data_IF_380676805207
#
_entry.id   IF_380676805207
#
_cell.length_a   1.000
_cell.length_b   1.000
_cell.length_c   1.000
_cell.angle_alpha   90.00
_cell.angle_beta   90.00
_cell.angle_gamma   90.00
#
_symmetry.space_group_name_H-M   'P 1'
#
loop_
_entity.id
_entity.type
_entity.pdbx_description
1 polymer ?
#
# COMPACT_ATOMS: atom_id res chain seq x y z
N UNK A 1 -95.76 21.69 -13.76
CA UNK A 1 -95.75 19.95 -13.67
C UNK A 1 -94.89 19.62 -14.88
N UNK A 2 -93.74 19.14 -14.14
CA UNK A 2 -92.82 18.35 -15.03
C UNK A 2 -91.69 19.17 -15.17
N UNK A 3 -90.18 19.46 -15.38
CA UNK A 3 -89.16 18.11 -14.35
C UNK A 3 -88.45 19.34 -14.56
N UNK A 4 -87.53 19.36 -13.64
CA UNK A 4 -86.22 18.36 -12.70
C UNK A 4 -85.47 17.89 -13.58
N UNK A 5 -83.93 18.58 -13.92
CA UNK A 5 -82.84 17.87 -13.58
C UNK A 5 -81.34 18.83 -14.00
N UNK A 6 -80.84 18.98 -13.47
CA UNK A 6 -79.25 18.83 -12.82
C UNK A 6 -78.59 19.52 -13.19
N UNK A 7 -77.95 20.87 -13.26
CA UNK A 7 -77.03 21.44 -13.50
C UNK A 7 -76.13 21.73 -12.02
N UNK A 8 -74.87 20.28 -11.78
CA UNK A 8 -74.12 20.57 -10.82
C UNK A 8 -73.69 21.61 -10.28
N UNK A 9 -74.08 21.87 -9.07
CA UNK A 9 -72.96 22.61 -8.35
C UNK A 9 -71.78 21.68 -7.54
N UNK A 10 -70.52 22.34 -8.58
CA UNK A 10 -69.33 21.98 -8.49
C UNK A 10 -68.86 22.88 -7.04
N UNK A 11 -68.62 22.24 -5.65
CA UNK A 11 -68.18 23.46 -4.76
C UNK A 11 -66.76 23.74 -5.35
N UNK A 12 -66.49 25.46 -5.38
CA UNK A 12 -64.98 25.86 -5.77
C UNK A 12 -63.95 24.62 -5.24
N UNK A 13 -63.03 24.30 -5.64
CA UNK A 13 -61.97 23.39 -5.43
C UNK A 13 -61.02 24.65 -5.20
N UNK A 14 -61.15 25.02 -3.79
CA UNK A 14 -59.95 26.06 -3.43
C UNK A 14 -58.56 25.24 -3.68
N UNK A 15 -57.80 25.27 -4.33
CA UNK A 15 -56.38 24.69 -4.78
C UNK A 15 -55.75 25.91 -3.42
N UNK A 16 -55.71 24.93 -2.25
CA UNK A 16 -54.40 25.36 -1.30
C UNK A 16 -53.40 25.45 -2.39
N UNK A 17 -53.06 26.61 -1.94
CA UNK A 17 -51.52 27.14 -2.95
C UNK A 17 -50.16 25.93 -2.59
N UNK A 18 -49.74 25.16 -3.56
CA UNK A 18 -48.62 24.28 -3.80
C UNK A 18 -47.83 24.44 -2.65
N UNK A 19 -48.03 23.42 -1.79
CA UNK A 19 -47.03 23.53 -0.39
C UNK A 19 -45.77 22.54 -1.01
N UNK A 20 -44.56 23.25 -0.49
CA UNK A 20 -43.95 24.61 0.40
C UNK A 20 -43.99 26.02 -1.06
N UNK A 21 -44.54 26.77 0.10
CA UNK A 21 -44.50 28.07 -1.24
C UNK A 21 -42.97 28.49 -1.96
N UNK A 22 -43.18 28.72 -2.89
CA UNK A 22 -41.71 29.04 -3.90
C UNK A 22 -41.56 30.30 -3.24
N UNK A 23 -39.91 29.64 -3.11
CA UNK A 23 -38.99 30.77 -2.69
C UNK A 23 -39.48 31.92 -3.23
N UNK A 24 -39.19 33.34 -2.66
CA UNK A 24 -39.33 34.85 -3.08
C UNK A 24 -38.32 34.86 -4.20
N UNK A 25 -38.54 35.54 -5.21
CA UNK A 25 -37.67 35.34 -6.40
C UNK A 25 -36.24 36.08 -6.09
N UNK A 26 -36.16 37.10 -5.07
CA UNK A 26 -35.11 37.86 -4.56
C UNK A 26 -34.11 36.67 -3.83
N UNK A 27 -34.70 35.08 -3.07
CA UNK A 27 -33.74 34.71 -2.82
C UNK A 27 -33.24 33.14 -4.08
N UNK A 28 -33.61 33.84 -5.07
CA UNK A 28 -32.88 32.72 -6.11
C UNK A 28 -32.05 33.47 -7.03
N UNK A 29 -31.16 32.43 -6.29
CA UNK A 29 -29.81 32.59 -6.92
C UNK A 29 -29.10 32.32 -8.49
N UNK A 30 -28.91 33.04 -9.71
CA UNK A 30 -29.47 32.58 -10.95
C UNK A 30 -28.44 31.61 -11.05
N UNK A 31 -27.57 31.04 -10.33
CA UNK A 31 -27.01 30.09 -10.52
C UNK A 31 -27.23 28.79 -10.63
N UNK A 32 -28.38 28.69 -9.55
CA UNK A 32 -28.87 27.45 -9.19
C UNK A 32 -30.31 27.40 -9.70
N UNK A 33 -31.23 26.52 -10.79
CA UNK A 33 -31.88 26.11 -10.54
C UNK A 33 -33.60 26.33 -9.22
N UNK A 34 -34.57 27.02 -9.55
CA UNK A 34 -35.69 27.18 -8.91
C UNK A 34 -35.71 26.45 -7.85
N UNK A 35 -35.91 26.35 -6.62
CA UNK A 35 -36.33 25.63 -5.13
C UNK A 35 -35.10 25.20 -4.78
N UNK A 36 -33.80 25.31 -5.14
CA UNK A 36 -32.53 24.91 -4.79
C UNK A 36 -31.79 25.89 -3.62
N UNK A 37 -31.88 25.26 -2.57
CA UNK A 37 -31.28 26.82 -1.35
C UNK A 37 -29.89 26.64 -2.25
N UNK A 38 -29.58 27.94 -1.44
CA UNK A 38 -27.78 28.08 -2.10
C UNK A 38 -27.18 27.63 -1.31
N UNK A 39 -27.10 26.78 -0.06
CA UNK A 39 -26.30 26.55 0.65
C UNK A 39 -26.28 24.85 0.23
N UNK A 40 -27.18 24.54 -0.17
CA UNK A 40 -27.32 23.42 -0.48
C UNK A 40 -26.48 22.98 -1.99
N UNK A 41 -26.74 24.26 -2.92
CA UNK A 41 -25.92 24.04 -4.41
C UNK A 41 -24.46 24.39 -4.40
N UNK A 42 -24.06 25.11 -2.96
CA UNK A 42 -22.49 25.00 -2.55
C UNK A 42 -22.34 24.14 -1.89
N UNK A 43 -22.78 23.03 -1.23
CA UNK A 43 -22.17 22.12 -0.68
C UNK A 43 -21.82 20.98 -1.72
N UNK A 44 -22.91 20.80 -2.40
CA UNK A 44 -23.02 20.04 -3.86
C UNK A 44 -21.50 19.76 -4.49
N UNK A 45 -21.38 21.57 -4.90
CA UNK A 45 -20.29 22.28 -5.85
C UNK A 45 -19.01 21.87 -4.98
N UNK A 46 -19.01 22.01 -3.58
CA UNK A 46 -17.25 21.66 -2.53
C UNK A 46 -17.05 20.08 -3.19
N UNK A 47 -18.70 19.18 -2.53
CA UNK A 47 -18.27 17.79 -2.43
C UNK A 47 -17.88 17.35 -4.09
N UNK A 48 -18.31 17.67 -4.57
CA UNK A 48 -18.36 17.53 -6.23
C UNK A 48 -16.59 17.89 -6.74
N UNK A 49 -16.36 18.98 -6.27
CA UNK A 49 -14.98 19.67 -6.61
C UNK A 49 -13.92 18.55 -5.73
N UNK A 50 -14.30 17.68 -4.47
CA UNK A 50 -13.13 17.09 -3.88
C UNK A 50 -13.52 15.92 -4.76
N UNK A 51 -14.27 15.06 -5.21
CA UNK A 51 -14.73 13.84 -5.98
C UNK A 51 -14.34 14.08 -7.14
N UNK A 52 -14.08 15.11 -8.16
CA UNK A 52 -13.50 15.21 -9.24
C UNK A 52 -12.20 15.93 -8.99
N UNK A 53 -11.48 16.09 -7.97
CA UNK A 53 -10.36 16.73 -7.93
C UNK A 53 -9.12 16.13 -9.00
N UNK A 54 -8.40 17.56 -9.51
CA UNK A 54 -7.38 17.00 -10.53
C UNK A 54 -6.24 16.59 -9.81
N UNK A 55 -6.26 16.96 -8.63
CA UNK A 55 -4.93 16.03 -7.95
C UNK A 55 -5.45 14.64 -7.23
N UNK A 56 -6.67 14.27 -7.12
CA UNK A 56 -7.26 13.16 -7.08
C UNK A 56 -7.09 11.95 -8.11
N UNK A 57 -7.49 12.71 -10.05
CA UNK A 57 -7.09 11.84 -10.62
C UNK A 57 -5.48 11.76 -11.38
N UNK A 58 -4.60 12.78 -10.78
CA UNK A 58 -3.07 12.34 -10.62
C UNK A 58 -2.78 11.74 -9.55
N UNK A 59 -3.05 11.39 -8.22
CA UNK A 59 -2.66 10.43 -7.89
C UNK A 59 -3.57 9.22 -8.27
N UNK A 60 -4.52 8.94 -9.30
CA UNK A 60 -4.67 7.82 -9.76
C UNK A 60 -3.73 7.63 -11.09
N UNK A 61 -3.19 8.25 -12.28
CA UNK A 61 -2.71 8.30 -12.25
C UNK A 61 -1.65 7.90 -12.19
N UNK A 62 -0.71 8.78 -11.32
CA UNK A 62 0.88 8.42 -10.42
C UNK A 62 0.46 6.72 -10.18
N UNK A 63 -0.47 6.53 -9.77
CA UNK A 63 -0.49 4.95 -8.47
C UNK A 63 -0.68 3.95 -9.72
N UNK A 64 -1.53 3.99 -10.93
CA UNK A 64 -1.40 3.60 -12.59
C UNK A 64 -0.39 2.99 -13.04
N UNK A 65 0.59 4.28 -13.40
CA UNK A 65 1.90 4.26 -13.51
C UNK A 65 3.31 3.60 -12.67
N UNK A 66 2.85 3.74 -11.27
CA UNK A 66 3.31 3.00 -10.52
C UNK A 66 3.24 1.52 -10.32
N UNK A 67 1.95 1.26 -10.33
CA UNK A 67 1.83 -0.82 -10.51
C UNK A 67 2.17 -0.94 -11.65
N UNK A 68 2.50 -0.17 -12.97
CA UNK A 68 2.67 -0.21 -14.33
C UNK A 68 4.15 -0.89 -14.33
N UNK A 69 4.66 0.26 -13.73
CA UNK A 69 6.23 0.02 -12.86
C UNK A 69 6.58 -1.28 -12.13
N UNK A 70 5.59 -1.79 -10.78
CA UNK A 70 5.99 -2.59 -10.61
C UNK A 70 5.59 -3.92 -11.32
N UNK A 71 5.01 -4.28 -12.12
CA UNK A 71 4.82 -5.60 -12.91
C UNK A 71 5.39 -5.19 -14.31
N UNK A 72 6.06 -4.18 -14.39
CA UNK A 72 7.62 -4.45 -15.35
C UNK A 72 8.76 -5.06 -14.46
N UNK A 73 8.79 -4.58 -13.28
CA UNK A 73 9.91 -4.41 -12.42
C UNK A 73 9.70 -6.65 -11.97
N UNK A 74 8.66 -7.04 -12.06
CA UNK A 74 8.08 -8.50 -11.62
C UNK A 74 8.38 -9.64 -12.65
N UNK A 75 7.79 -8.82 -14.11
CA UNK A 75 8.28 -9.82 -15.03
C UNK A 75 9.54 -9.64 -15.96
N UNK A 76 10.19 -8.59 -15.40
CA UNK A 76 11.59 -8.81 -15.79
C UNK A 76 12.40 -9.84 -14.45
N UNK A 77 11.82 -9.43 -13.30
CA UNK A 77 12.12 -10.36 -12.32
C UNK A 77 12.12 -11.27 -12.67
N UNK A 78 10.80 -12.01 -13.29
CA UNK A 78 10.30 -13.41 -12.94
C UNK A 78 10.92 -14.27 -14.34
N UNK A 79 10.98 -13.36 -15.36
CA UNK A 79 12.17 -13.84 -16.52
C UNK A 79 13.39 -14.01 -16.44
N UNK A 80 14.15 -13.25 -15.62
CA UNK A 80 15.38 -13.06 -15.42
C UNK A 80 15.64 -14.38 -14.17
N UNK A 81 14.88 -14.40 -13.11
CA UNK A 81 14.32 -15.80 -12.23
C UNK A 81 14.34 -16.85 -13.28
N UNK A 82 13.35 -17.13 -14.51
CA UNK A 82 13.42 -17.88 -15.66
C UNK A 82 14.75 -18.36 -16.29
N UNK A 83 15.60 -17.36 -16.67
CA UNK A 83 17.14 -17.57 -16.63
C UNK A 83 17.98 -18.00 -15.96
N UNK A 84 17.92 -18.23 -14.87
CA UNK A 84 18.83 -18.37 -13.36
C UNK A 84 19.83 -16.89 -13.13
N UNK A 85 19.34 -15.66 -13.41
CA UNK A 85 19.66 -14.13 -12.92
C UNK A 85 19.28 -14.42 -11.63
N UNK A 86 19.55 -14.87 -10.40
CA UNK A 86 19.30 -14.74 -9.07
C UNK A 86 18.93 -13.60 -8.13
N UNK A 87 20.33 -12.80 -8.39
CA UNK A 87 20.05 -11.33 -8.05
C UNK A 87 19.19 -10.59 -8.76
N UNK A 88 19.07 -10.78 -9.95
CA UNK A 88 17.57 -9.75 -10.41
C UNK A 88 16.25 -10.40 -9.93
N UNK A 89 16.64 -11.27 -9.44
CA UNK A 89 15.16 -12.05 -9.35
C UNK A 89 14.83 -11.80 -7.76
N UNK A 90 16.18 -12.31 -6.95
CA UNK A 90 15.51 -11.84 -5.52
C UNK A 90 15.80 -10.46 -5.30
N UNK A 91 15.90 -9.24 -6.22
CA UNK A 91 16.23 -7.69 -6.22
C UNK A 91 14.48 -7.34 -6.67
N UNK A 92 13.97 -8.14 -7.56
CA UNK A 92 12.48 -7.89 -7.89
C UNK A 92 11.79 -8.25 -7.09
N UNK A 93 11.54 -9.28 -6.63
CA UNK A 93 10.72 -9.72 -5.29
C UNK A 93 11.24 -9.06 -3.91
N UNK A 94 12.30 -8.18 -3.52
CA UNK A 94 12.79 -7.71 -2.87
C UNK A 94 12.19 -6.22 -2.53
N UNK A 95 11.88 -5.40 -3.93
CA UNK A 95 11.55 -4.08 -4.25
C UNK A 95 10.09 -4.34 -4.99
N UNK A 96 9.68 -5.09 -5.74
CA UNK A 96 8.59 -6.02 -6.08
C UNK A 96 7.51 -6.26 -4.99
N UNK A 97 7.81 -6.63 -4.08
CA UNK A 97 6.65 -7.11 -3.05
C UNK A 97 6.24 -5.70 -2.04
N UNK A 98 7.34 -4.67 -1.80
CA UNK A 98 6.91 -3.77 -0.67
C UNK A 98 6.31 -2.39 -1.91
N UNK A 99 6.95 -2.25 -2.88
CA UNK A 99 6.40 -1.55 -3.76
C UNK A 99 4.52 -1.70 -3.93
N UNK A 100 4.45 -3.04 -4.08
CA UNK A 100 3.40 -3.97 -4.98
C UNK A 100 2.41 -3.24 -3.35
N UNK A 101 2.94 -3.28 -2.47
CA UNK A 101 2.21 -3.56 -1.10
C UNK A 101 1.70 -1.70 -0.62
N UNK A 102 3.06 -1.04 -1.16
CA UNK A 102 2.69 0.59 -0.89
C UNK A 102 1.49 1.52 -2.44
N UNK A 103 1.77 0.85 -2.99
CA UNK A 103 0.76 0.83 -4.23
C UNK A 103 -0.71 0.21 -3.86
N UNK A 104 -0.62 -0.55 -3.40
CA UNK A 104 -2.22 -1.65 -2.84
C UNK A 104 -2.79 -0.55 -1.94
N UNK A 105 -1.92 -0.55 -1.25
CA UNK A 105 -2.27 0.55 0.35
C UNK A 105 -2.63 1.91 0.04
N UNK A 106 -1.74 2.71 -1.46
CA UNK A 106 -2.12 4.23 -2.11
C UNK A 106 -3.58 4.07 -2.36
N UNK A 107 -3.74 3.22 -3.56
CA UNK A 107 -4.63 3.06 -4.18
C UNK A 107 -6.44 2.63 -3.11
N UNK A 108 -5.77 1.44 -2.00
CA UNK A 108 -6.78 1.34 -1.07
C UNK A 108 -7.45 2.99 0.10
N UNK A 109 -6.08 3.82 0.04
CA UNK A 109 -6.47 5.10 0.56
C UNK A 109 -7.42 5.90 -0.54
N UNK A 110 -6.55 6.01 -1.78
CA UNK A 110 -7.35 6.63 -2.79
C UNK A 110 -8.70 6.29 -2.97
N UNK A 111 -9.21 5.15 -2.64
CA UNK A 111 -10.41 4.97 -3.17
C UNK A 111 -11.48 5.11 -1.35
N UNK A 112 -10.77 4.63 -0.35
CA UNK A 112 -11.51 5.08 0.77
C UNK A 112 -11.63 6.78 0.62
N UNK A 113 -11.37 7.94 0.33
CA UNK A 113 -11.14 9.36 0.50
C UNK A 113 -12.00 9.45 -0.70
N UNK A 114 -11.91 8.96 -1.51
CA UNK A 114 -13.28 8.99 -2.54
C UNK A 114 -14.58 8.45 -1.95
N UNK A 115 -14.40 7.73 -1.67
CA UNK A 115 -16.00 6.44 -1.53
C UNK A 115 -16.69 7.21 -0.50
N UNK A 116 -15.79 8.32 0.59
CA UNK A 116 -16.24 9.20 2.16
C UNK A 116 -17.34 9.86 0.96
N UNK A 117 -16.79 10.82 0.68
CA UNK A 117 -16.90 12.33 -0.69
C UNK A 117 -18.23 11.46 -1.49
N UNK A 118 -18.29 10.68 -1.94
CA UNK A 118 -19.30 10.13 -3.24
C UNK A 118 -20.15 9.76 -2.14
N UNK A 119 -20.62 9.12 -0.72
CA UNK A 119 -21.44 8.28 -0.26
C UNK A 119 -22.26 10.06 0.18
N UNK A 120 -21.33 10.73 0.97
CA UNK A 120 -22.25 11.94 1.15
C UNK A 120 -22.86 13.20 0.06
N UNK A 121 -22.25 13.45 -1.11
CA UNK A 121 -22.81 13.36 -2.34
C UNK A 121 -23.41 13.01 -2.77
N UNK A 122 -23.87 11.64 -2.05
CA UNK A 122 -25.04 10.61 -3.06
C UNK A 122 -26.45 11.14 -2.18
N UNK A 123 -26.13 10.95 -0.82
CA UNK A 123 -27.25 11.42 0.29
C UNK A 123 -27.22 12.41 0.23
N UNK A 124 -27.43 13.79 -0.52
CA UNK A 124 -27.02 15.33 -0.50
C UNK A 124 -28.27 15.09 -1.50
N UNK A 125 -27.81 14.03 -3.07
CA UNK A 125 -28.45 14.22 -4.00
C UNK A 125 -29.52 13.64 -3.34
N UNK A 126 -30.02 12.76 -3.27
CA UNK A 126 -30.80 12.13 -2.91
C UNK A 126 -32.14 12.73 -2.22
N UNK A 127 -31.48 13.87 -1.62
CA UNK A 127 -32.97 14.61 -1.06
C UNK A 127 -32.60 15.89 -1.80
N UNK A 128 -31.56 16.50 -2.44
CA UNK A 128 -32.19 17.55 -3.46
C UNK A 128 -30.99 17.06 -5.16
N UNK A 129 -31.75 16.52 -5.60
CA UNK A 129 -31.22 16.05 -7.03
C UNK A 129 -31.06 16.97 -7.99
N UNK A 130 -31.56 18.35 -7.24
CA UNK A 130 -31.21 19.51 -8.99
C UNK A 130 -30.18 19.73 -8.03
N UNK A 131 -29.48 19.98 -7.05
CA UNK A 131 -28.39 21.04 -6.99
C UNK A 131 -27.06 20.46 -7.42
N UNK A 132 -26.77 19.01 -8.44
CA UNK A 132 -25.67 19.30 -9.17
C UNK A 132 -25.16 20.05 -10.33
N UNK A 133 -24.09 21.05 -9.79
CA UNK A 133 -23.62 22.04 -10.77
C UNK A 133 -22.85 21.38 -11.50
N UNK A 134 -23.18 22.42 -13.23
CA UNK A 134 -22.21 21.99 -14.17
C UNK A 134 -20.62 21.74 -13.99
N UNK A 135 -19.94 21.45 -14.50
CA UNK A 135 -18.52 21.14 -14.37
C UNK A 135 -17.56 20.79 -16.06
N UNK A 136 -18.59 20.90 -16.45
CA UNK A 136 -17.97 20.45 -17.99
C UNK A 136 -16.75 20.19 -18.39
N UNK A 137 -15.52 20.53 -18.31
CA UNK A 137 -14.12 20.91 -17.88
C UNK A 137 -13.67 19.49 -17.44
N UNK A 138 -13.54 19.55 -15.66
CA UNK A 138 -13.06 18.32 -15.09
C UNK A 138 -14.29 16.84 -15.32
N UNK A 139 -15.46 17.14 -16.20
CA UNK A 139 -15.64 15.94 -16.30
C UNK A 139 -15.33 15.25 -17.45
N UNK A 140 -14.99 16.28 -18.69
CA UNK A 140 -14.38 15.81 -20.12
C UNK A 140 -12.66 15.08 -19.71
N UNK A 141 -12.26 15.85 -18.97
CA UNK A 141 -10.64 15.52 -18.19
C UNK A 141 -10.76 13.83 -17.77
N UNK A 142 -11.86 13.86 -16.63
CA UNK A 142 -12.37 12.33 -15.96
C UNK A 142 -12.25 11.21 -17.01
N UNK A 143 -12.91 11.72 -17.99
CA UNK A 143 -13.84 10.96 -19.83
C UNK A 143 -12.41 10.68 -20.12
N UNK A 144 -11.43 11.59 -20.65
CA UNK A 144 -10.74 11.37 -21.68
C UNK A 144 -9.70 10.18 -20.66
N UNK A 145 -9.15 10.76 -19.50
CA UNK A 145 -7.98 9.95 -18.65
C UNK A 145 -8.94 8.56 -18.53
N UNK A 146 -9.87 8.39 -18.42
CA UNK A 146 -10.65 6.73 -18.18
C UNK A 146 -11.09 6.38 -19.35
N UNK A 147 -11.06 7.11 -20.62
CA UNK A 147 -10.92 6.93 -21.37
C UNK A 147 -9.64 6.29 -22.37
N UNK A 148 -8.73 6.53 -22.21
CA UNK A 148 -7.05 6.23 -22.25
C UNK A 148 -6.84 4.64 -21.34
N UNK A 149 -7.48 4.69 -20.37
CA UNK A 149 -7.52 3.63 -19.24
C UNK A 149 -8.26 2.28 -19.78
N UNK A 150 -8.95 2.84 -20.74
CA UNK A 150 -10.26 1.91 -21.65
C UNK A 150 -9.48 1.47 -22.87
N UNK A 151 -8.64 2.48 -23.47
CA UNK A 151 -7.64 1.91 -24.27
C UNK A 151 -6.37 0.84 -24.16
N UNK A 152 -5.95 1.28 -23.18
CA UNK A 152 -4.55 0.61 -22.36
C UNK A 152 -5.44 -0.87 -22.13
N UNK A 153 -6.81 -0.71 -21.46
CA UNK A 153 -7.15 -1.81 -21.34
C UNK A 153 -7.59 -3.10 -22.49
N UNK A 154 -8.21 -2.56 -23.35
CA UNK A 154 -8.16 -3.00 -25.17
C UNK A 154 -6.60 -3.63 -25.50
N UNK A 155 -5.75 -2.84 -25.56
CA UNK A 155 -4.66 -3.44 -26.05
C UNK A 155 -4.08 -4.33 -25.55
N UNK A 156 -4.08 -4.28 -23.70
CA UNK A 156 -3.29 -5.53 -22.65
C UNK A 156 -4.11 -6.63 -23.14
N UNK A 157 -5.52 -6.62 -23.26
CA UNK A 157 -6.54 -7.59 -23.50
C UNK A 157 -6.39 -8.45 -24.48
N UNK A 158 -5.82 -7.25 -25.75
CA UNK A 158 -5.99 -8.06 -27.32
C UNK A 158 -4.43 -9.07 -27.12
N UNK A 159 -3.84 -8.61 -26.79
CA UNK A 159 -2.00 -8.97 -26.43
C UNK A 159 -1.77 -10.34 -25.88
N UNK A 160 -2.96 -10.18 -24.58
CA UNK A 160 -2.83 -11.31 -23.82
C UNK A 160 -3.49 -12.37 -24.25
N UNK A 161 -4.62 -12.49 -25.13
CA UNK A 161 -5.41 -12.99 -26.02
C UNK A 161 -4.75 -13.98 -27.00
N UNK A 162 -3.73 -12.73 -27.90
CA UNK A 162 -2.53 -13.22 -28.71
C UNK A 162 -1.25 -13.95 -28.52
N UNK A 163 -1.30 -13.84 -27.35
CA UNK A 163 -0.22 -14.78 -26.28
C UNK A 163 -0.69 -15.85 -26.17
N UNK A 164 -1.72 -15.87 -25.79
CA UNK A 164 -2.42 -17.35 -25.40
C UNK A 164 -2.42 -18.32 -26.67
N UNK A 165 -3.06 -17.88 -27.34
CA UNK A 165 -3.69 -18.33 -28.57
C UNK A 165 -2.66 -18.55 -29.72
N UNK A 166 -1.42 -17.86 -29.88
CA UNK A 166 -0.59 -17.84 -31.24
C UNK A 166 0.94 -17.68 -30.74
N UNK A 167 1.68 -17.67 -29.41
CA UNK A 167 2.83 -17.34 -29.00
C UNK A 167 3.06 -15.95 -29.71
N UNK A 168 4.39 -15.63 -29.23
CA UNK A 168 4.99 -14.60 -29.84
C UNK A 168 6.26 -15.03 -30.87
N UNK A 169 6.37 -14.52 -32.05
CA UNK A 169 7.34 -14.90 -33.01
C UNK A 169 7.86 -15.70 -33.44
N UNK A 170 7.57 -17.32 -33.27
CA UNK A 170 7.78 -18.56 -33.32
C UNK A 170 8.17 -18.77 -31.69
N UNK A 171 7.82 -18.51 -30.54
CA UNK A 171 7.85 -19.10 -29.46
C UNK A 171 6.60 -19.78 -28.95
N UNK A 172 6.47 -20.80 -28.50
CA UNK A 172 4.96 -21.51 -28.12
C UNK A 172 4.57 -20.39 -26.69
N UNK A 173 3.41 -20.58 -26.72
CA UNK A 173 2.19 -19.64 -25.84
C UNK A 173 3.45 -19.46 -24.10
N UNK A 174 3.73 -18.56 -24.00
CA UNK A 174 3.96 -18.03 -22.57
C UNK A 174 2.40 -18.10 -21.44
N UNK A 175 2.39 -19.00 -20.49
CA UNK A 175 1.00 -18.37 -19.67
C UNK A 175 0.76 -17.77 -18.59
N UNK A 176 2.31 -17.37 -18.34
CA UNK A 176 3.03 -16.24 -17.35
C UNK A 176 2.70 -15.00 -17.65
N UNK A 177 3.30 -14.77 -19.39
CA UNK A 177 3.11 -13.22 -19.87
C UNK A 177 1.17 -12.84 -20.31
N UNK A 178 1.12 -14.28 -21.02
CA UNK A 178 -0.52 -14.34 -20.87
C UNK A 178 -1.28 -13.68 -19.54
N UNK A 179 -0.37 -14.87 -18.45
CA UNK A 179 -1.79 -14.09 -17.12
C UNK A 179 -1.07 -12.43 -16.84
N UNK A 180 0.38 -12.21 -16.95
CA UNK A 180 0.41 -10.56 -16.53
C UNK A 180 -0.29 -10.00 -17.59
N UNK A 181 -0.33 -9.77 -18.59
CA UNK A 181 -1.03 -9.46 -19.51
C UNK A 181 -2.82 -9.32 -19.18
N UNK A 182 -3.50 -10.01 -18.55
CA UNK A 182 -4.97 -10.29 -18.18
C UNK A 182 -4.53 -9.69 -16.84
N UNK A 183 -4.09 -9.55 -15.94
CA UNK A 183 -4.16 -8.74 -15.11
C UNK A 183 -3.97 -7.41 -14.79
N UNK A 184 -3.01 -7.19 -15.96
CA UNK A 184 -3.29 -5.44 -16.63
C UNK A 184 -4.27 -5.09 -16.90
N UNK A 185 -4.88 -5.80 -17.91
CA UNK A 185 -6.40 -5.73 -18.07
C UNK A 185 -7.39 -5.57 -17.24
N UNK A 186 -7.18 -6.20 -15.83
CA UNK A 186 -8.24 -6.26 -15.07
C UNK A 186 -7.68 -4.93 -14.14
N UNK A 187 -6.62 -4.49 -13.74
CA UNK A 187 -6.06 -3.57 -13.25
C UNK A 187 -6.55 -2.14 -14.05
N UNK A 188 -6.75 -1.99 -15.76
CA UNK A 188 -7.13 -0.79 -16.23
C UNK A 188 -8.40 -0.97 -16.28
N UNK A 189 -9.20 -2.14 -16.10
CA UNK A 189 -10.79 -1.93 -16.31
C UNK A 189 -11.32 -1.60 -15.08
N UNK A 190 -10.62 -2.18 -13.86
CA UNK A 190 -11.54 -1.23 -12.29
C UNK A 190 -10.52 -0.10 -12.13
N UNK A 191 -9.67 0.71 -12.73
CA UNK A 191 -9.58 2.19 -12.96
C UNK A 191 -10.42 2.81 -14.04
N UNK A 192 -10.65 2.58 -14.70
CA UNK A 192 -11.36 3.34 -16.09
C UNK A 192 -13.02 3.00 -15.68
N UNK A 193 -13.26 2.08 -15.17
CA UNK A 193 -14.73 2.21 -15.11
C UNK A 193 -15.34 2.89 -14.10
N UNK A 194 -14.78 3.02 -12.68
CA UNK A 194 -15.08 4.09 -11.78
C UNK A 194 -14.68 5.43 -12.19
N UNK A 195 -13.85 5.78 -13.20
CA UNK A 195 -13.43 7.15 -13.81
C UNK A 195 -14.98 7.59 -14.44
N UNK A 196 -14.83 6.23 -15.15
CA UNK A 196 -16.31 6.71 -16.06
C UNK A 196 -17.44 7.14 -15.83
N UNK A 197 -17.88 6.34 -14.89
CA UNK A 197 -19.26 6.75 -14.15
C UNK A 197 -18.94 7.40 -12.94
N UNK A 198 -18.08 8.11 -12.83
CA UNK A 198 -17.71 9.56 -12.00
C UNK A 198 -17.81 10.47 -13.23
N UNK A 199 -17.33 10.62 -14.38
CA UNK A 199 -17.24 11.82 -15.25
C UNK A 199 -18.55 11.56 -15.66
N UNK A 200 -19.73 10.57 -15.79
CA UNK A 200 -21.30 10.67 -16.65
C UNK A 200 -22.31 10.30 -15.62
N UNK A 201 -22.06 9.79 -14.39
CA UNK A 201 -22.86 9.50 -13.47
C UNK A 201 -23.80 10.41 -12.66
N UNK A 202 -23.15 11.31 -12.15
CA UNK A 202 -23.73 12.66 -12.11
C UNK A 202 -24.50 13.85 -13.14
N UNK A 203 -25.01 13.12 -13.90
CA UNK A 203 -25.86 14.43 -14.80
C UNK A 203 -27.14 14.88 -14.26
N UNK A 204 -27.10 16.03 -14.48
CA UNK A 204 -28.59 16.47 -13.99
C UNK A 204 -29.80 16.03 -14.44
N UNK A 205 -30.91 15.22 -13.69
CA UNK A 205 -32.58 14.45 -14.39
C UNK A 205 -32.57 15.16 -15.13
N UNK A 206 -32.84 15.19 -16.62
CA UNK A 206 -34.03 15.86 -17.08
C UNK A 206 -35.33 16.40 -16.63
N UNK A 207 -35.84 15.52 -15.56
CA UNK A 207 -36.78 15.44 -14.99
C UNK A 207 -36.48 15.62 -13.36
N UNK A 208 -37.82 16.29 -12.84
CA UNK A 208 -37.35 16.25 -11.17
C UNK A 208 -38.10 15.00 -10.78
N UNK A 209 -37.29 13.80 -10.30
CA UNK A 209 -38.18 12.94 -9.71
C UNK A 209 -39.23 13.49 -8.37
N UNK A 210 -39.97 12.74 -8.26
CA UNK A 210 -41.06 12.58 -6.95
C UNK A 210 -40.64 12.52 -5.72
N UNK A 211 -41.13 13.62 -4.79
CA UNK A 211 -40.31 12.91 -3.20
C UNK A 211 -40.61 11.67 -2.98
N UNK A 212 -39.65 10.88 -2.53
CA UNK A 212 -39.74 9.69 -2.12
C UNK A 212 -39.67 9.64 -0.05
N UNK A 213 -40.72 9.37 0.54
CA UNK A 213 -40.83 9.29 2.09
C UNK A 213 -40.22 8.72 2.59
N UNK A 214 -39.37 8.89 3.40
CA UNK A 214 -38.69 7.53 4.39
C UNK A 214 -39.32 7.17 5.46
N UNK A 215 -39.16 6.00 5.49
CA UNK A 215 -40.05 5.45 6.41
C UNK A 215 -39.07 5.28 7.96
N UNK A 216 -40.16 5.69 9.10
CA UNK A 216 -39.99 6.10 10.50
C UNK A 216 -39.44 4.86 10.98
N UNK A 217 -38.17 4.74 11.88
CA UNK A 217 -38.15 3.89 12.64
C UNK A 217 -36.80 2.91 13.00
N UNK A 218 -35.69 3.91 12.42
CA UNK A 218 -34.21 2.92 12.22
C UNK A 218 -33.70 3.65 13.88
N UNK A 219 -33.39 3.53 14.78
CA UNK A 219 -32.33 4.35 15.38
C UNK A 219 -31.57 2.95 16.68
N UNK A 220 -30.30 2.50 16.34
CA UNK A 220 -29.95 1.58 17.08
C UNK A 220 -29.46 1.75 18.39
N UNK A 221 -30.34 1.02 19.44
CA UNK A 221 -30.14 1.13 20.60
C UNK A 221 -28.58 0.14 21.23
N UNK A 222 -27.64 1.28 21.53
CA UNK A 222 -26.22 1.00 21.95
C UNK A 222 -26.04 1.88 23.05
N UNK A 223 -24.71 1.41 23.99
CA UNK A 223 -24.49 1.94 25.18
C UNK A 223 -24.13 3.21 24.95
N UNK A 224 -24.57 4.19 25.39
CA UNK A 224 -24.06 6.05 25.41
C UNK A 224 -22.59 6.09 25.76
N UNK A 225 -22.19 6.37 24.18
CA UNK A 225 -20.73 6.44 23.95
C UNK A 225 -20.68 8.05 24.74
N UNK A 226 -18.98 7.89 25.85
CA UNK A 226 -18.66 9.07 26.48
C UNK A 226 -18.50 10.25 25.77
N UNK A 227 -18.94 11.31 26.70
CA UNK A 227 -19.26 12.59 25.62
C UNK A 227 -17.89 12.95 25.23
N UNK A 228 -18.05 13.97 23.87
CA UNK A 228 -16.76 13.92 22.81
C UNK A 228 -15.77 15.04 23.53
N UNK A 229 -16.29 15.28 24.56
CA UNK A 229 -14.97 16.58 25.02
C UNK A 229 -14.60 15.99 26.48
N UNK A 230 -15.15 14.64 27.15
CA UNK A 230 -14.07 14.39 27.84
C UNK A 230 -12.23 13.91 27.59
N UNK A 231 -11.73 13.30 28.53
CA UNK A 231 -10.48 12.70 28.06
C UNK A 231 -10.38 11.33 26.86
N UNK A 232 -11.86 10.61 27.97
CA UNK A 232 -12.07 9.31 26.66
C UNK A 232 -12.47 9.38 25.52
N UNK A 233 -13.22 10.44 25.39
CA UNK A 233 -13.91 10.32 24.16
C UNK A 233 -12.98 11.22 23.09
N UNK A 234 -11.75 12.12 23.33
CA UNK A 234 -10.96 12.72 23.07
C UNK A 234 -9.96 11.38 22.36
N UNK A 235 -9.27 10.23 22.86
CA UNK A 235 -8.81 9.54 23.02
C UNK A 235 -9.49 8.56 21.89
N UNK A 236 -10.82 8.44 21.89
CA UNK A 236 -11.48 7.47 21.34
C UNK A 236 -11.41 8.02 19.97
N UNK A 237 -11.47 9.40 19.70
CA UNK A 237 -11.01 10.24 18.62
C UNK A 237 -10.31 9.26 17.60
N UNK A 238 -9.00 9.74 18.35
CA UNK A 238 -7.48 9.47 18.01
C UNK A 238 -7.56 8.21 17.25
N UNK A 239 -7.98 7.27 18.00
CA UNK A 239 -7.95 6.07 17.33
C UNK A 239 -9.55 5.51 17.24
N UNK A 240 -10.17 6.06 16.68
CA UNK A 240 -11.08 5.63 15.69
C UNK A 240 -11.25 5.38 14.41
N UNK A 241 -10.14 5.31 13.62
CA UNK A 241 -9.40 5.05 12.73
C UNK A 241 -9.14 3.25 12.81
N UNK A 242 -8.98 2.77 14.17
CA UNK A 242 -8.81 1.23 14.26
C UNK A 242 -10.07 0.53 15.09
N UNK A 243 -9.98 -0.62 14.26
CA UNK A 243 -11.30 -1.60 14.24
C UNK A 243 -11.41 -2.05 15.98
N UNK A 244 -10.36 -1.64 16.50
CA UNK A 244 -11.07 -2.39 18.11
C UNK A 244 -10.74 -0.80 19.30
N UNK A 245 -12.19 -0.79 20.40
CA UNK A 245 -11.61 -0.08 21.09
C UNK A 245 -11.13 0.33 21.98
N UNK A 246 -10.18 -0.80 22.30
CA UNK A 246 -8.48 -0.77 23.09
C UNK A 246 -7.71 0.10 22.42
N UNK A 247 -7.23 0.63 23.44
CA UNK A 247 -5.71 1.54 23.13
C UNK A 247 -4.94 1.14 22.98
N UNK A 248 -4.25 0.80 21.61
CA UNK A 248 -2.99 0.21 21.50
C UNK A 248 -1.89 0.42 22.37
N UNK A 249 -1.22 -0.59 22.67
CA UNK A 249 0.04 -0.66 23.90
C UNK A 249 1.11 -0.05 23.05
N UNK A 250 1.94 0.48 24.44
CA UNK A 250 3.31 1.26 24.42
C UNK A 250 3.98 1.05 25.47
N UNK A 251 5.30 1.11 25.10
CA UNK A 251 6.55 0.87 25.89
C UNK A 251 6.38 2.06 27.20
N UNK A 252 6.42 3.42 26.63
CA UNK A 252 6.44 4.36 27.38
C UNK A 252 4.86 4.14 28.78
N UNK A 253 3.79 3.60 28.64
CA UNK A 253 3.54 2.88 29.57
C UNK A 253 3.66 1.92 30.73
N UNK A 254 4.38 1.27 30.31
CA UNK A 254 5.07 0.67 31.75
C UNK A 254 5.66 1.58 32.75
N UNK A 255 6.29 2.65 32.35
CA UNK A 255 6.50 3.92 33.13
C UNK A 255 5.56 5.09 33.52
N UNK A 256 4.90 5.65 34.31
CA UNK A 256 4.30 6.92 34.60
C UNK A 256 5.00 8.23 34.24
N UNK A 257 6.27 7.72 34.79
CA UNK A 257 7.56 8.92 34.72
C UNK A 257 7.92 9.01 32.75
N UNK A 258 7.91 8.08 32.54
CA UNK A 258 8.25 8.23 30.82
C UNK A 258 7.23 8.81 30.48
N UNK A 259 6.27 8.35 30.29
CA UNK A 259 4.73 8.98 29.57
C UNK A 259 4.88 10.45 30.02
N UNK A 260 5.03 10.53 31.31
CA UNK A 260 4.92 12.06 31.74
C UNK A 260 5.99 13.26 31.27
N UNK A 261 6.86 12.28 30.79
CA UNK A 261 8.50 13.42 30.14
C UNK A 261 8.04 13.33 28.36
N UNK A 262 8.02 12.35 27.83
CA UNK A 262 7.24 12.06 26.66
C UNK A 262 5.94 13.05 26.59
N UNK A 263 5.27 12.97 27.07
CA UNK A 263 4.10 14.35 27.03
C UNK A 263 4.61 15.95 27.21
N UNK A 264 5.90 15.91 27.66
CA UNK A 264 6.37 17.28 28.38
C UNK A 264 7.13 17.99 27.55
N UNK A 265 7.79 17.01 26.18
CA UNK A 265 8.46 17.00 25.10
C UNK A 265 7.78 18.03 24.09
N UNK A 266 8.18 19.11 23.50
CA UNK A 266 8.58 19.95 22.46
C UNK A 266 8.35 19.20 21.31
N UNK A 267 7.39 19.56 20.00
CA UNK A 267 7.26 18.67 18.76
C UNK A 267 8.74 18.59 18.38
N UNK A 268 9.99 19.11 18.38
CA UNK A 268 11.54 19.24 18.18
C UNK A 268 12.12 17.77 18.88
N UNK A 269 11.65 18.22 20.37
CA UNK A 269 12.46 16.90 20.77
C UNK A 269 11.66 15.83 20.99
N UNK A 270 10.69 15.43 20.63
CA UNK A 270 10.01 14.00 20.23
C UNK A 270 10.75 13.89 18.76
N UNK A 271 10.82 14.72 17.68
CA UNK A 271 11.36 14.78 16.48
C UNK A 271 12.37 13.73 16.57
N UNK A 272 13.56 14.31 17.31
CA UNK A 272 14.80 14.48 17.41
C UNK A 272 14.83 13.33 18.67
N UNK A 273 13.95 12.94 19.52
CA UNK A 273 14.11 10.97 20.08
C UNK A 273 13.73 10.56 19.10
N UNK A 274 12.75 10.59 18.35
CA UNK A 274 12.16 9.58 17.48
C UNK A 274 13.39 9.27 16.28
N UNK A 275 14.35 10.24 15.64
CA UNK A 275 14.92 10.11 14.77
C UNK A 275 16.02 9.44 15.46
N UNK A 276 16.80 9.71 16.68
CA UNK A 276 17.50 9.05 17.80
C UNK A 276 17.01 7.37 17.75
N UNK A 277 16.54 7.09 17.85
CA UNK A 277 15.73 6.06 18.29
C UNK A 277 15.47 5.00 17.02
N UNK A 278 15.20 5.61 15.64
CA UNK A 278 15.32 4.60 14.26
C UNK A 278 16.85 5.00 14.22
N UNK A 279 18.00 5.59 14.15
CA UNK A 279 19.43 5.81 13.73
C UNK A 279 19.62 4.42 15.07
N UNK A 280 19.30 4.15 16.36
CA UNK A 280 19.92 2.91 17.12
C UNK A 280 19.25 1.91 16.47
N UNK A 281 18.53 1.70 15.99
CA UNK A 281 17.51 0.55 15.13
C UNK A 281 18.60 0.06 13.80
N UNK A 282 18.53 1.73 13.05
CA UNK A 282 19.91 1.19 12.02
C UNK A 282 21.08 0.86 11.93
N UNK A 283 21.65 1.52 13.63
CA UNK A 283 22.69 0.94 14.09
C UNK A 283 22.84 -0.49 14.46
N UNK A 284 21.54 -1.09 15.40
CA UNK A 284 21.49 -2.52 15.49
C UNK A 284 21.44 -3.36 14.25
N UNK A 285 21.10 -3.07 12.90
CA UNK A 285 21.07 -3.78 11.77
C UNK A 285 22.19 -4.04 11.38
N UNK A 286 23.20 -2.67 11.17
CA UNK A 286 24.62 -2.73 10.87
C UNK A 286 25.44 -3.48 11.44
N UNK A 287 25.09 -3.25 13.23
CA UNK A 287 25.82 -4.57 13.85
C UNK A 287 25.48 -5.96 13.74
N UNK A 288 24.30 -6.17 13.69
CA UNK A 288 23.63 -7.72 13.20
C UNK A 288 24.59 -7.97 11.52
N UNK A 289 24.92 -7.36 11.09
CA UNK A 289 25.75 -7.56 9.64
C UNK A 289 27.38 -7.70 9.86
N UNK A 290 28.48 -6.54 10.84
CA UNK A 290 29.06 -6.51 10.75
C UNK A 290 29.63 -7.73 11.71
N UNK A 291 29.39 -7.12 12.75
CA UNK A 291 29.92 -8.13 14.05
C UNK A 291 30.24 -9.61 14.21
N UNK A 292 29.12 -10.11 13.39
CA UNK A 292 29.26 -12.02 13.57
C UNK A 292 30.35 -12.54 12.81
N UNK A 293 30.80 -11.58 11.94
CA UNK A 293 32.37 -11.95 10.79
C UNK A 293 33.58 -12.06 11.81
N UNK A 294 33.26 -10.83 12.97
CA UNK A 294 34.90 -10.67 13.31
C UNK A 294 34.98 -11.67 14.51
N UNK A 295 34.25 -12.07 15.22
CA UNK A 295 33.91 -12.66 16.72
C UNK A 295 33.56 -14.06 17.03
N UNK A 296 32.21 -14.02 16.21
CA UNK A 296 31.14 -15.74 16.11
C UNK A 296 30.35 -15.64 15.11
N UNK A 297 30.29 -16.67 14.06
CA UNK A 297 28.53 -16.45 13.61
C UNK A 297 27.61 -16.53 13.80
N UNK A 298 27.58 -17.60 15.30
CA UNK A 298 26.17 -17.41 16.01
C UNK A 298 26.03 -16.54 16.34
N UNK A 299 26.39 -15.01 16.62
CA UNK A 299 26.42 -14.06 17.03
C UNK A 299 24.66 -13.27 16.21
N UNK A 300 24.82 -13.64 14.77
CA UNK A 300 23.80 -13.26 14.02
C UNK A 300 22.52 -13.27 14.49
N UNK A 301 21.91 -14.55 15.30
CA UNK A 301 20.28 -15.01 15.78
C UNK A 301 20.41 -14.39 16.70
N UNK A 302 20.94 -13.61 18.09
CA UNK A 302 20.13 -13.04 19.27
C UNK A 302 20.97 -11.55 18.53
N UNK A 303 21.44 -11.22 17.26
CA UNK A 303 21.60 -9.68 17.45
C UNK A 303 20.10 -9.68 16.43
N UNK A 304 19.99 -10.47 15.59
CA UNK A 304 18.95 -10.02 14.60
C UNK A 304 17.55 -10.50 15.73
N UNK A 305 17.44 -11.08 16.73
CA UNK A 305 16.05 -11.38 17.67
C UNK A 305 15.89 -9.87 18.26
N UNK A 306 17.30 -9.20 18.56
CA UNK A 306 17.11 -8.28 19.47
C UNK A 306 16.57 -7.00 17.94
N UNK A 307 16.79 -6.78 17.16
CA UNK A 307 16.82 -5.81 15.92
C UNK A 307 15.31 -6.06 15.87
N UNK A 308 14.81 -7.44 15.85
CA UNK A 308 13.41 -7.86 15.77
C UNK A 308 12.63 -6.83 16.82
N UNK A 309 13.04 -7.62 17.67
CA UNK A 309 12.15 -7.06 19.03
C UNK A 309 12.43 -5.37 19.27
N UNK A 310 13.41 -4.68 19.07
CA UNK A 310 13.48 -3.37 18.90
C UNK A 310 12.74 -3.07 17.86
N UNK A 311 12.31 -3.19 16.35
CA UNK A 311 11.30 -2.80 15.89
C UNK A 311 10.06 -3.13 16.11
N UNK A 312 10.33 -4.22 16.73
CA UNK A 312 8.71 -4.25 17.40
C UNK A 312 8.22 -3.09 18.28
N UNK A 313 9.07 -2.94 19.40
CA UNK A 313 9.01 -1.75 20.58
C UNK A 313 8.64 -0.88 20.05
N UNK A 314 9.67 -0.32 18.84
CA UNK A 314 9.34 1.16 18.09
C UNK A 314 8.10 1.08 17.78
N UNK A 315 7.44 0.55 16.69
CA UNK A 315 6.08 -0.01 16.22
C UNK A 315 5.11 0.19 17.28
N UNK A 316 5.63 -0.57 18.47
CA UNK A 316 4.22 -0.34 19.52
C UNK A 316 4.12 0.82 19.67
N UNK A 317 5.01 1.82 20.13
CA UNK A 317 5.40 3.15 20.65
C UNK A 317 4.75 3.92 19.26
N UNK A 318 5.66 3.45 18.48
CA UNK A 318 4.48 4.86 16.97
C UNK A 318 3.31 4.44 17.10
N UNK A 319 2.69 3.19 17.15
CA UNK A 319 1.10 3.13 17.02
C UNK A 319 0.60 3.77 17.85
N UNK A 320 0.81 4.10 19.22
CA UNK A 320 0.55 4.17 19.87
C UNK A 320 0.00 6.24 19.56
N UNK A 321 1.71 6.73 19.31
CA UNK A 321 1.32 7.88 18.82
C UNK A 321 -0.12 8.32 18.06
N UNK A 322 -0.89 7.15 17.35
CA UNK A 322 -1.99 7.94 16.96
C UNK A 322 -1.93 7.67 15.51
N UNK A 323 -0.85 6.79 14.83
CA UNK A 323 -0.51 7.03 13.43
C UNK A 323 -1.26 6.21 12.35
N UNK A 324 -1.54 6.62 11.03
CA UNK A 324 -2.31 6.37 10.11
C UNK A 324 -2.03 4.71 9.52
N UNK A 325 -2.42 3.81 9.67
CA UNK A 325 -2.41 2.13 8.73
C UNK A 325 -1.41 2.57 8.21
N UNK A 326 -1.51 3.54 7.03
CA UNK A 326 -1.03 3.33 5.90
C UNK A 326 1.24 3.57 6.17
N UNK A 327 1.04 4.27 7.45
CA UNK A 327 2.57 4.44 8.20
C UNK A 327 3.35 2.96 8.53
N UNK A 328 2.40 2.28 9.15
CA UNK A 328 2.50 1.60 9.65
C UNK A 328 2.79 0.20 9.22
N UNK A 329 2.37 0.20 7.78
CA UNK A 329 2.40 -0.79 6.57
C UNK A 329 3.91 -0.30 6.06
N UNK A 330 4.24 1.01 6.16
CA UNK A 330 5.39 1.18 5.32
C UNK A 330 6.87 1.13 6.61
N UNK A 331 6.27 1.08 7.64
CA UNK A 331 7.22 0.86 8.24
C UNK A 331 7.65 -0.46 8.55
N UNK A 332 6.68 -1.54 9.03
CA UNK A 332 6.56 -3.23 8.65
C UNK A 332 7.36 -3.67 7.92
N UNK A 333 7.26 -2.89 6.06
CA UNK A 333 8.18 -3.46 5.16
C UNK A 333 9.19 -2.60 5.27
N UNK A 334 9.67 -1.62 5.23
CA UNK A 334 10.63 -1.07 5.91
C UNK A 334 11.79 -1.87 6.97
N UNK A 335 11.23 -1.76 8.12
CA UNK A 335 11.82 -3.02 8.87
C UNK A 335 11.85 -4.63 8.64
N UNK A 336 11.26 -4.91 7.77
CA UNK A 336 11.95 -6.39 6.84
C UNK A 336 13.14 -6.39 6.31
N UNK A 337 12.98 -5.43 5.49
CA UNK A 337 13.81 -5.18 4.52
C UNK A 337 15.30 -4.46 5.20
N UNK A 338 14.96 -3.75 6.37
CA UNK A 338 16.66 -4.12 7.07
C UNK A 338 16.97 -5.25 7.96
N UNK A 339 16.17 -6.16 8.18
CA UNK A 339 16.48 -7.44 8.91
C UNK A 339 17.05 -8.64 7.44
N UNK A 340 16.37 -7.93 6.51
CA UNK A 340 16.67 -9.57 5.67
C UNK A 340 17.84 -8.76 4.64
N UNK A 341 18.61 -7.30 5.01
CA UNK A 341 19.41 -6.81 4.41
C UNK A 341 20.89 -7.08 5.39
N UNK A 342 20.58 -6.54 6.72
CA UNK A 342 21.17 -7.51 7.63
C UNK A 342 21.68 -8.42 7.66
N UNK A 343 21.00 -9.68 7.50
CA UNK A 343 21.23 -11.12 7.24
C UNK A 343 21.95 -11.64 5.70
N UNK A 344 21.66 -10.87 5.02
CA UNK A 344 22.04 -10.67 3.52
C UNK A 344 23.63 -10.33 3.42
N UNK A 345 24.31 -8.37 4.48
CA UNK A 345 25.05 -8.40 4.33
C UNK A 345 26.30 -8.54 5.52
N UNK A 346 25.70 -9.59 6.61
CA UNK A 346 26.71 -10.81 7.02
C UNK A 346 27.24 -12.21 6.20
N UNK A 347 26.22 -12.67 5.51
CA UNK A 347 26.44 -13.56 4.55
C UNK A 347 27.46 -13.21 3.52
N UNK A 348 27.65 -12.28 3.04
CA UNK A 348 28.16 -11.08 1.89
C UNK A 348 29.39 -11.47 2.60
N UNK A 349 29.72 -10.47 3.22
CA UNK A 349 31.01 -9.83 3.92
C UNK A 349 31.76 -10.92 4.86
N UNK A 350 31.31 -11.98 4.96
CA UNK A 350 31.83 -13.69 5.83
C UNK A 350 32.28 -13.81 4.39
N UNK A 351 31.49 -14.19 3.04
CA UNK A 351 32.29 -14.43 2.22
C UNK A 351 33.07 -14.31 1.61
N UNK A 352 33.06 -12.74 1.71
CA UNK A 352 33.96 -12.20 1.03
C UNK A 352 35.42 -12.00 1.71
N UNK A 353 35.39 -12.18 3.13
CA UNK A 353 37.01 -11.76 3.68
C UNK A 353 37.49 -13.42 3.97
N UNK A 354 36.47 -14.57 3.92
CA UNK A 354 37.01 -15.92 4.54
C UNK A 354 36.61 -16.87 3.22
N UNK A 355 36.36 -16.32 1.97
CA UNK A 355 36.05 -17.10 0.93
C UNK A 355 37.10 -17.52 0.13
N UNK A 356 37.18 -18.97 -0.41
CA UNK A 356 38.31 -19.04 -1.16
C UNK A 356 37.67 -19.89 -2.20
N UNK A 357 38.42 -19.28 -3.82
CA UNK A 357 37.60 -20.25 -4.97
C UNK A 357 38.18 -21.76 -4.90
N UNK A 358 37.33 -22.62 -5.28
CA UNK A 358 37.50 -24.18 -5.40
C UNK A 358 36.27 -24.58 -6.54
N UNK A 359 36.82 -25.78 -7.40
CA UNK A 359 35.99 -26.52 -8.20
C UNK A 359 35.45 -27.48 -7.22
N UNK A 360 34.22 -27.38 -7.19
CA UNK A 360 33.07 -28.37 -6.94
C UNK A 360 31.98 -28.74 -7.98
N UNK A 361 32.12 -30.12 -7.81
CA UNK A 361 31.17 -31.25 -8.25
C UNK A 361 29.81 -30.97 -7.76
N UNK A 362 28.39 -30.78 -8.45
CA UNK A 362 27.23 -31.32 -8.09
C UNK A 362 26.71 -32.32 -7.86
N UNK A 363 26.45 -32.58 -6.44
CA UNK A 363 26.46 -33.98 -6.34
C UNK A 363 24.45 -34.47 -6.35
N UNK A 364 23.62 -33.40 -5.75
CA UNK A 364 22.01 -33.86 -5.86
C UNK A 364 21.46 -32.54 -6.21
N UNK A 365 20.43 -32.47 -6.57
CA UNK A 365 19.70 -31.32 -6.94
C UNK A 365 18.36 -31.12 -6.54
N UNK A 366 17.77 -30.54 -5.64
CA UNK A 366 16.81 -30.74 -5.23
C UNK A 366 15.67 -29.26 -5.72
N UNK A 367 14.59 -29.65 -6.44
CA UNK A 367 13.74 -28.97 -7.09
C UNK A 367 12.46 -28.85 -5.98
N UNK A 368 12.12 -27.77 -4.96
CA UNK A 368 11.10 -28.17 -4.01
C UNK A 368 9.84 -27.10 -5.44
N UNK A 369 8.43 -27.63 -4.74
CA UNK A 369 7.65 -27.03 -5.69
C UNK A 369 7.29 -25.65 -5.39
N UNK A 370 7.76 -24.78 -4.59
CA UNK A 370 7.91 -23.51 -4.31
C UNK A 370 9.33 -22.83 -3.73
N UNK A 371 9.86 -22.26 -4.29
CA UNK A 371 11.79 -21.51 -4.45
C UNK A 371 12.19 -21.46 -5.21
N UNK A 372 13.95 -21.67 -4.96
CA UNK A 372 14.35 -21.69 -6.19
C UNK A 372 15.38 -22.93 -5.81
N UNK A 373 15.73 -23.32 -6.78
CA UNK A 373 16.58 -24.85 -6.87
C UNK A 373 17.76 -24.95 -6.00
N UNK A 374 17.74 -25.90 -5.81
CA UNK A 374 19.03 -25.73 -4.35
C UNK A 374 19.86 -27.31 -4.61
N UNK A 375 21.45 -26.74 -4.63
CA UNK A 375 22.14 -27.83 -5.11
C UNK A 375 22.98 -28.15 -3.74
N UNK A 376 23.00 -29.69 -3.60
CA UNK A 376 24.45 -30.37 -2.98
C UNK A 376 25.79 -30.38 -3.52
N UNK A 377 26.65 -29.99 -3.17
CA UNK A 377 28.06 -29.35 -3.89
C UNK A 377 29.02 -30.30 -3.10
N UNK A 378 29.99 -31.22 -3.57
CA UNK A 378 31.02 -31.62 -3.53
C UNK A 378 32.30 -31.04 -3.62
N UNK A 379 33.42 -30.65 -2.72
CA UNK A 379 34.50 -30.17 -2.98
C UNK A 379 35.77 -30.86 -4.11
N UNK A 380 35.55 -30.83 -5.32
CA UNK A 380 36.65 -31.40 -6.37
C UNK A 380 38.15 -30.98 -5.90
N UNK A 381 39.25 -31.76 -6.09
CA UNK A 381 40.61 -32.10 -6.26
C UNK A 381 41.44 -31.63 -7.52
N UNK A 382 41.31 -30.54 -7.84
CA UNK A 382 41.48 -30.60 -9.30
C UNK A 382 43.18 -30.30 -9.24
N UNK A 383 43.72 -29.38 -8.10
CA UNK A 383 45.32 -28.57 -7.87
C UNK A 383 46.32 -29.12 -6.81
N UNK A 384 45.58 -29.98 -5.85
CA UNK A 384 46.15 -30.36 -4.70
C UNK A 384 46.31 -29.59 -3.43
N UNK A 385 45.39 -28.17 -3.49
CA UNK A 385 45.57 -26.77 -3.18
C UNK A 385 43.86 -26.68 -2.17
N UNK A 386 42.93 -27.28 -2.71
CA UNK A 386 41.74 -27.13 -1.65
C UNK A 386 41.73 -28.12 -0.63
N UNK A 387 41.82 -26.97 0.55
CA UNK A 387 41.62 -27.27 2.23
C UNK A 387 39.78 -28.55 1.97
N UNK A 388 39.82 -29.87 1.92
CA UNK A 388 38.99 -30.20 2.18
C UNK A 388 38.33 -30.69 1.02
N UNK A 389 38.87 -31.33 0.00
CA UNK A 389 38.90 -32.24 -0.99
C UNK A 389 38.00 -33.42 -0.69
N UNK A 390 36.94 -33.80 -1.59
CA UNK A 390 36.21 -34.63 -1.18
C UNK A 390 34.62 -34.51 -0.26
N UNK A 391 35.28 -33.57 0.11
CA UNK A 391 33.80 -32.64 1.65
C UNK A 391 32.64 -32.17 0.67
N UNK A 392 31.47 -32.64 1.41
CA UNK A 392 30.60 -32.25 1.00
C UNK A 392 30.19 -31.26 1.80
N UNK A 393 29.36 -30.13 0.98
CA UNK A 393 29.26 -28.42 1.83
C UNK A 393 27.91 -28.68 2.47
N UNK A 394 27.69 -28.68 3.81
CA UNK A 394 25.98 -28.60 4.19
C UNK A 394 25.59 -27.33 3.84
N UNK A 395 26.03 -26.11 3.58
CA UNK A 395 25.54 -25.18 2.72
C UNK A 395 25.03 -25.42 1.66
N UNK A 396 24.03 -25.65 1.23
CA UNK A 396 23.17 -25.55 -0.84
C UNK A 396 23.78 -24.54 -0.99
N UNK A 397 23.86 -24.73 -2.72
CA UNK A 397 24.02 -23.64 -3.34
C UNK A 397 22.93 -23.25 -4.14
N UNK A 398 22.27 -21.79 -3.87
CA UNK A 398 21.36 -21.31 -4.76
C UNK A 398 21.33 -21.67 -6.12
N UNK A 399 20.08 -21.73 -6.66
CA UNK A 399 19.56 -21.57 -8.21
C UNK A 399 20.61 -22.35 -8.81
N UNK A 400 20.55 -23.27 -8.88
CA UNK A 400 21.37 -24.51 -10.08
C UNK A 400 20.81 -24.96 -11.00
N UNK A 401 19.58 -24.29 -11.56
CA UNK A 401 18.57 -24.79 -12.13
C UNK A 401 19.24 -25.19 -13.65
N UNK A 402 20.15 -24.44 -14.11
CA UNK A 402 20.88 -24.90 -15.39
C UNK A 402 21.92 -25.83 -15.27
N UNK A 403 22.20 -26.26 -14.06
CA UNK A 403 23.52 -27.26 -13.64
C UNK A 403 22.88 -28.39 -13.70
N UNK A 404 22.85 -30.03 -13.94
CA UNK A 404 23.07 -31.26 -13.44
C UNK A 404 24.02 -31.76 -12.69
N UNK A 405 23.79 -33.21 -11.78
CA UNK A 405 24.51 -34.11 -10.89
C UNK A 405 25.09 -34.82 -12.05
N UNK A 406 26.91 -34.31 -11.76
CA UNK A 406 28.06 -34.47 -12.31
C UNK A 406 28.80 -33.08 -13.09
N UNK A 407 28.21 -32.17 -13.09
CA UNK A 407 28.67 -30.61 -13.09
C UNK A 407 29.47 -30.09 -12.39
N UNK A 408 30.41 -29.87 -12.67
CA UNK A 408 31.72 -29.13 -12.19
C UNK A 408 31.85 -27.83 -12.54
N UNK A 409 31.95 -26.75 -11.34
CA UNK A 409 31.91 -25.59 -11.59
C UNK A 409 32.89 -25.01 -10.73
N UNK A 410 33.01 -23.67 -10.77
CA UNK A 410 34.14 -22.90 -9.66
C UNK A 410 33.29 -22.39 -9.16
N UNK A 411 33.21 -22.53 -7.28
CA UNK A 411 32.35 -21.09 -6.66
C UNK A 411 33.48 -21.36 -5.88
N UNK A 412 32.76 -19.77 -5.40
CA UNK A 412 33.31 -19.08 -4.07
C UNK A 412 32.65 -19.70 -2.74
N UNK A 413 33.23 -20.22 -2.43
CA UNK A 413 32.85 -21.20 -0.37
C UNK A 413 33.35 -20.74 0.85
N UNK A 414 32.72 -20.81 1.78
CA UNK A 414 33.38 -20.51 3.11
C UNK A 414 33.92 -22.07 3.45
N UNK A 415 35.46 -21.80 3.57
CA UNK A 415 36.27 -22.94 4.15
C UNK A 415 35.32 -24.07 5.56
N UNK A 416 35.18 -22.65 6.26
CA UNK A 416 33.90 -23.24 7.41
C UNK A 416 32.78 -23.39 7.43
N UNK A 417 32.20 -23.57 6.01
CA UNK A 417 30.96 -23.90 5.51
C UNK A 417 30.13 -23.53 6.89
N UNK A 418 29.96 -22.01 7.23
CA UNK A 418 29.01 -21.28 7.82
C UNK A 418 27.82 -20.76 7.03
N UNK A 419 28.59 -20.39 5.43
CA UNK A 419 27.46 -19.39 4.68
C UNK A 419 27.49 -20.12 3.62
N UNK A 420 26.29 -20.19 2.68
CA UNK A 420 26.13 -20.75 1.08
C UNK A 420 27.14 -20.23 0.21
N UNK A 421 27.69 -21.47 -0.34
CA UNK A 421 28.73 -20.77 -1.66
C UNK A 421 27.88 -19.63 -2.17
N UNK A 422 29.06 -18.93 -3.38
CA UNK A 422 28.01 -18.72 -4.39
C UNK A 422 28.93 -18.56 -5.41
N UNK A 423 28.70 -17.92 -6.74
CA UNK A 423 29.18 -18.22 -7.84
C UNK A 423 30.06 -17.18 -8.28
N UNK A 424 30.05 -16.32 -7.98
CA UNK A 424 30.88 -15.33 -7.49
C UNK A 424 31.50 -14.05 -6.54
N UNK A 425 32.05 -13.46 -6.29
CA UNK A 425 32.70 -12.96 -5.51
C UNK A 425 31.76 -11.96 -5.26
N UNK A 426 30.97 -11.62 -3.95
CA UNK A 426 29.83 -10.88 -3.26
C UNK A 426 30.57 -9.40 -3.56
N UNK A 427 29.73 -8.77 -4.42
CA UNK A 427 29.80 -7.11 -3.61
C UNK A 427 28.80 -6.06 -2.90
N UNK A 428 29.42 -5.88 -2.04
CA UNK A 428 28.52 -5.14 -0.78
C UNK A 428 27.78 -4.27 -1.80
N UNK A 429 27.59 -3.45 -2.26
CA UNK A 429 26.89 -2.37 -3.19
C UNK A 429 25.58 -2.63 -2.92
N UNK A 430 25.01 -4.01 -3.64
CA UNK A 430 23.63 -4.29 -3.63
C UNK A 430 23.11 -3.88 -1.86
N UNK A 431 23.61 -5.06 -1.17
CA UNK A 431 23.31 -4.65 0.69
C UNK A 431 23.33 -3.59 1.00
N UNK A 432 24.37 -2.38 0.57
CA UNK A 432 24.34 -1.17 1.19
C UNK A 432 23.36 -0.40 0.49
N UNK A 433 22.92 -0.01 -0.99
CA UNK A 433 22.40 0.52 -1.20
C UNK A 433 20.75 0.39 -0.90
N UNK A 434 20.25 -0.93 -0.80
CA UNK A 434 18.95 -1.60 -0.32
C UNK A 434 18.86 -1.26 1.27
N UNK A 435 19.89 -1.72 1.95
CA UNK A 435 20.14 -0.91 3.11
C UNK A 435 19.98 -0.06 3.51
N UNK A 436 20.26 0.83 2.90
CA UNK A 436 20.39 2.47 3.28
C UNK A 436 18.95 3.13 2.55
N UNK A 437 18.16 2.27 1.71
CA UNK A 437 16.86 2.83 1.48
C UNK A 437 16.06 2.47 2.13
N UNK A 438 15.79 1.32 2.91
CA UNK A 438 15.00 0.49 3.76
C UNK A 438 15.34 1.56 5.26
N UNK A 439 16.35 2.23 5.54
CA UNK A 439 17.04 2.77 6.79
C UNK A 439 16.47 3.95 6.58
N UNK A 440 16.41 5.01 5.35
CA UNK A 440 15.64 6.33 4.90
C UNK A 440 14.46 5.83 5.13
N UNK A 441 13.59 4.86 4.81
CA UNK A 441 12.61 4.94 4.66
C UNK A 441 11.36 4.71 5.80
N UNK A 442 12.62 3.86 6.79
CA UNK A 442 12.08 3.59 7.84
C UNK A 442 12.06 5.19 8.62
N UNK A 443 13.49 5.80 8.90
CA UNK A 443 13.23 7.34 9.29
C UNK A 443 12.32 8.32 9.08
N UNK A 444 12.21 8.55 7.80
CA UNK A 444 11.41 9.18 7.26
C UNK A 444 9.77 8.52 7.33
N UNK A 445 9.39 7.35 7.56
CA UNK A 445 8.07 6.93 8.05
C UNK A 445 7.75 7.05 9.78
N UNK A 446 8.52 7.34 10.09
CA UNK A 446 8.93 7.04 11.95
C UNK A 446 8.53 8.85 12.05
N UNK A 447 9.22 9.64 11.43
CA UNK A 447 9.37 11.14 11.86
C UNK A 447 7.94 12.06 10.96
N UNK A 448 7.14 11.21 9.78
CA UNK A 448 6.31 11.55 9.63
C UNK A 448 4.80 11.22 10.05
N UNK A 449 5.24 10.09 10.71
CA UNK A 449 4.25 8.94 11.14
C UNK A 449 3.85 9.64 12.78
N UNK A 450 4.90 10.23 13.65
CA UNK A 450 5.62 10.56 14.86
C UNK A 450 4.81 12.34 14.32
N UNK A 451 5.24 13.41 13.78
CA UNK A 451 4.62 14.53 13.62
C UNK A 451 3.33 14.53 13.21
N UNK A 452 2.72 14.01 12.60
CA UNK A 452 1.36 13.91 12.31
C UNK A 452 0.41 13.43 13.84
N UNK A 453 0.85 12.56 14.32
CA UNK A 453 0.54 12.22 15.59
C UNK A 453 0.51 12.87 16.92
N UNK A 454 1.56 13.43 16.86
CA UNK A 454 1.75 15.31 17.41
C UNK A 454 0.77 15.96 16.97
N UNK A 455 0.40 16.29 16.00
CA UNK A 455 -0.27 17.85 15.69
C UNK A 455 -1.77 17.72 15.92
N UNK A 456 -1.86 16.02 15.54
CA UNK A 456 -3.12 15.34 15.92
C UNK A 456 -3.86 15.21 17.54
N UNK A 457 -2.88 15.14 18.40
CA UNK A 457 -2.80 14.91 20.22
C UNK A 457 -3.05 16.45 20.18
N UNK A 458 -1.78 17.55 19.95
CA UNK A 458 -2.51 18.64 19.71
C UNK A 458 -3.90 19.31 19.44
N UNK A 459 -4.03 19.28 18.42
CA UNK A 459 -5.73 19.57 18.07
C UNK A 459 -6.63 18.93 18.55
N UNK A 460 -6.60 17.63 19.65
CA UNK A 460 -7.45 16.97 20.71
C UNK A 460 -7.18 17.40 22.02
N UNK A 461 -6.37 18.44 22.13
CA UNK A 461 -6.23 19.03 23.29
C UNK A 461 -5.67 18.08 24.62
N UNK A 462 -4.97 16.68 24.25
CA UNK A 462 -4.31 15.53 24.70
C UNK A 462 -2.88 16.01 25.24
N UNK A 463 -2.26 16.75 24.95
CA UNK A 463 -1.02 17.32 25.22
C UNK A 463 -1.08 18.55 26.56
N UNK A 464 -0.44 18.29 27.37
CA UNK A 464 -0.21 19.28 28.80
C UNK A 464 -0.16 20.22 28.86
#
# INVERSE_FOLDING_TARGET
MGQMEEQARQPGQERLPPWPPALPAEFADPRYPPGVPPEAGEAAARLLRRVLSPLRLLGHMTLAAFFALIAMIFVVASESSADGDDINAQTGLAVGLPMLAVATLLLVLLLRSGHRAVVELNALLRQVPQAVPPMPGRRALWGLASGLGLLACLACGAAGITEVVSGSDGEPPDPYKALGLFSWTAVALLWSVPGLVRAFGHRAPRRPPMPAIPPAGWAPLGIPAPPPDSHEGRTRRLYASYRGAAEPFAVSRLSERLSRWITSLSRGGVLALTGALTLVGCGLALLAAVVPWQVDDWLIWPLLVVLIGYLVLLLMEITHYGTRPGYLVVYVLAGVALVVMSWQGHQDLTLRERGEWATAEIVSKRSPARGSTTCEVRLVDTEGAAAGAGRELSQRLGNCRSFEPGDRLDLFYDPLDRVPPAREEPTLVIPAWFGAIGATTLLVTTLFSVSRGYTRRRELDLLT
#
